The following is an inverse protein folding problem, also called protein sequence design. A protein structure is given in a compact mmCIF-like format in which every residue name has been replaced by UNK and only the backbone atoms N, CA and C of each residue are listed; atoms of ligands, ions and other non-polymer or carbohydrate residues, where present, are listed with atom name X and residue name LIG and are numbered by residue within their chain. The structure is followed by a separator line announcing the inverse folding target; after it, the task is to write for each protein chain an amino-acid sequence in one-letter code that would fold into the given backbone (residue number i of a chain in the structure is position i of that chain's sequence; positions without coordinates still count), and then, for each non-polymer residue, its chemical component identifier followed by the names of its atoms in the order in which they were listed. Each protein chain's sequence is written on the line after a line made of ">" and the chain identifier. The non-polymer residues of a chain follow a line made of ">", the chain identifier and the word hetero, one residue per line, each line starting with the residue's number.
data_IF_874228106553
#
_entry.id   IF_874228106553
#
_cell.length_a   1.000
_cell.length_b   1.000
_cell.length_c   1.000
_cell.angle_alpha   90.00
_cell.angle_beta   90.00
_cell.angle_gamma   90.00
#
_symmetry.space_group_name_H-M   'P 1'
#
loop_
_entity.id
_entity.type
_entity.pdbx_description
1 polymer ?
#
# COMPACT_ATOMS: atom_id res chain seq x y z
N UNK A 1 5.15 -2.22 18.73
CA UNK A 1 4.91 -2.05 17.53
C UNK A 1 3.45 -1.63 17.46
N UNK A 2 2.99 -0.54 17.10
CA UNK A 2 1.42 -0.08 17.24
C UNK A 2 0.67 -0.45 16.00
N UNK A 3 -0.11 -1.70 16.43
CA UNK A 3 -1.12 -2.61 14.99
C UNK A 3 -1.21 -1.20 14.16
N UNK A 4 -1.43 -1.43 12.50
CA UNK A 4 -2.35 -0.82 11.61
C UNK A 4 -3.13 0.22 12.41
N UNK A 5 -4.04 -0.43 12.66
CA UNK A 5 -5.50 0.43 13.40
C UNK A 5 -5.09 1.37 14.09
N UNK A 6 -3.62 1.40 15.07
CA UNK A 6 -3.93 2.41 16.04
C UNK A 6 -2.74 3.61 15.33
N UNK A 7 -1.86 3.11 14.30
CA UNK A 7 -1.36 3.87 13.28
C UNK A 7 -2.20 5.18 12.74
N UNK A 8 -3.29 4.00 11.83
CA UNK A 8 -3.90 4.99 10.92
C UNK A 8 -4.69 6.14 11.85
N UNK A 9 -5.67 5.45 13.20
CA UNK A 9 -6.20 6.87 14.28
C UNK A 9 -4.95 7.27 14.42
N UNK A 10 -3.91 7.18 14.82
CA UNK A 10 -2.79 8.53 15.26
C UNK A 10 -2.70 9.52 14.27
N UNK A 11 -2.73 8.58 12.96
CA UNK A 11 -2.45 9.62 11.46
C UNK A 11 -3.64 10.71 11.41
N UNK A 12 -5.03 9.87 11.67
CA UNK A 12 -6.49 10.45 11.71
C UNK A 12 -6.08 11.84 12.69
N UNK A 13 -6.04 11.41 13.87
CA UNK A 13 -5.89 12.53 14.91
C UNK A 13 -5.15 13.02 14.74
N UNK A 14 -3.62 13.34 14.40
CA UNK A 14 -2.61 14.13 13.88
C UNK A 14 -1.73 14.23 15.21
N UNK A 15 -1.73 13.09 16.05
CA UNK A 15 -0.99 12.60 17.01
C UNK A 15 0.18 11.32 16.78
N UNK A 16 0.77 11.59 15.51
CA UNK A 16 1.66 10.64 14.79
C UNK A 16 3.01 10.52 16.53
N UNK A 17 3.52 9.64 16.69
CA UNK A 17 5.02 9.57 17.22
C UNK A 17 5.98 9.83 16.59
N UNK A 18 6.80 10.81 16.78
CA UNK A 18 7.95 10.91 16.16
C UNK A 18 9.24 10.50 17.02
N UNK A 19 10.07 9.92 16.36
CA UNK A 19 11.49 9.60 16.53
C UNK A 19 12.56 10.98 16.40
N UNK A 20 13.49 11.43 17.00
CA UNK A 20 14.38 12.37 16.88
C UNK A 20 15.83 12.12 16.82
N UNK A 21 15.85 11.72 15.70
CA UNK A 21 17.21 10.92 15.11
C UNK A 21 18.06 11.63 14.70
N UNK A 22 18.92 11.92 15.92
CA UNK A 22 19.97 13.62 15.56
C UNK A 22 19.83 14.94 14.90
N UNK A 23 18.35 15.17 15.50
CA UNK A 23 17.74 16.45 14.89
C UNK A 23 16.86 16.52 14.04
N UNK A 24 16.76 15.12 13.48
CA UNK A 24 15.26 14.92 12.37
C UNK A 24 14.80 14.18 12.90
N UNK A 25 13.22 15.14 12.61
CA UNK A 25 12.29 14.34 13.28
C UNK A 25 11.21 13.33 12.48
N UNK A 26 11.43 12.07 12.69
CA UNK A 26 11.19 10.92 11.80
C UNK A 26 9.84 10.27 12.47
N UNK A 27 9.29 10.35 11.75
CA UNK A 27 7.62 9.81 11.77
C UNK A 27 7.57 8.22 11.84
N UNK A 28 7.16 7.26 13.78
CA UNK A 28 7.14 6.31 13.84
C UNK A 28 5.90 5.44 13.24
N UNK A 29 6.23 4.91 11.73
CA UNK A 29 5.21 4.65 10.79
C UNK A 29 5.89 3.44 10.27
N UNK A 30 4.86 2.09 10.08
CA UNK A 30 4.93 1.01 9.60
C UNK A 30 4.57 0.79 8.42
N UNK A 31 5.47 0.75 7.51
CA UNK A 31 5.20 0.26 6.29
C UNK A 31 4.32 -1.10 5.76
N UNK A 32 4.08 -1.73 6.60
CA UNK A 32 3.52 -3.25 6.55
C UNK A 32 2.38 -3.11 6.00
N UNK A 33 2.06 -4.30 5.11
CA UNK A 33 0.92 -4.33 3.84
C UNK A 33 0.68 -3.22 2.51
N UNK A 34 2.22 -2.15 2.64
CA UNK A 34 2.05 -1.56 1.53
C UNK A 34 2.92 -1.77 0.13
N UNK A 35 2.23 -2.03 -0.94
CA UNK A 35 3.02 -2.79 -2.29
C UNK A 35 4.04 -1.43 -2.42
N UNK A 36 3.45 -0.19 -2.87
CA UNK A 36 4.43 0.55 -3.86
C UNK A 36 5.70 1.26 -3.08
N UNK A 37 5.92 1.61 -1.31
CA UNK A 37 6.96 2.06 -0.65
C UNK A 37 7.76 0.35 -0.79
N UNK A 38 7.28 -0.87 -0.69
CA UNK A 38 8.44 -1.99 -0.59
C UNK A 38 9.00 -2.29 -2.08
N UNK A 39 7.91 -1.66 -3.45
CA UNK A 39 8.62 -2.13 -4.41
C UNK A 39 10.04 -1.11 -5.17
N UNK A 40 9.74 0.40 -4.18
CA UNK A 40 10.68 1.55 -4.42
C UNK A 40 11.90 1.08 -3.58
N UNK A 41 11.74 0.88 -2.06
CA UNK A 41 12.55 -0.22 -0.51
C UNK A 41 13.74 -0.82 -1.63
N UNK A 42 12.48 -1.93 -2.07
CA UNK A 42 13.19 -3.05 -2.93
C UNK A 42 14.28 -2.86 -4.06
N UNK A 43 14.16 -1.78 -4.59
CA UNK A 43 14.29 -1.21 -5.87
C UNK A 43 15.80 -0.51 -5.55
N UNK A 44 15.78 0.33 -4.54
CA UNK A 44 16.96 0.78 -3.89
C UNK A 44 17.70 0.04 -3.35
N UNK A 45 17.11 -0.90 -2.16
CA UNK A 45 18.23 -1.52 -1.98
C UNK A 45 18.95 -2.43 -2.93
N UNK A 46 18.48 -2.83 -4.20
CA UNK A 46 19.00 -3.80 -4.71
C UNK A 46 20.48 -2.81 -5.29
N UNK A 47 19.78 -1.49 -5.81
CA UNK A 47 20.57 -0.66 -6.44
C UNK A 47 22.05 -0.40 -5.57
N UNK A 48 21.62 -0.28 -4.48
CA UNK A 48 22.52 0.02 -3.21
C UNK A 48 23.70 -1.03 -3.07
N UNK A 49 23.20 -2.29 -2.77
CA UNK A 49 23.77 -3.76 -2.84
C UNK A 49 24.74 -4.06 -4.65
N UNK A 50 24.18 -3.93 -5.30
CA UNK A 50 25.07 -3.53 -6.72
C UNK A 50 26.23 -3.20 -6.53
N UNK A 51 25.99 -1.60 -6.05
CA UNK A 51 26.94 -0.38 -5.98
C UNK A 51 27.60 -1.24 -5.12
N UNK A 52 27.97 -1.32 -4.11
CA UNK A 52 28.88 -2.02 -2.91
C UNK A 52 29.32 -3.35 -3.22
N UNK A 53 28.96 -4.27 -4.23
CA UNK A 53 29.51 -5.48 -4.80
C UNK A 53 30.52 -5.13 -5.33
N UNK A 54 30.37 -4.43 -6.48
CA UNK A 54 31.16 -4.00 -7.24
C UNK A 54 32.63 -2.93 -6.68
N UNK A 55 32.30 -2.61 -5.79
CA UNK A 55 33.33 -1.67 -4.81
C UNK A 55 34.47 -2.62 -3.94
N UNK A 56 33.53 -3.88 -2.96
CA UNK A 56 33.85 -4.72 -1.69
C UNK A 56 34.06 -5.75 -2.94
N UNK A 57 35.54 -6.55 -2.16
CA UNK A 57 35.60 -8.13 -3.13
C UNK A 57 35.90 -9.08 -1.30
N UNK A 58 35.83 -10.06 -1.72
CA UNK A 58 36.08 -11.03 -0.43
C UNK A 58 35.19 -10.85 0.48
N UNK A 59 35.65 -11.40 1.84
CA UNK A 59 35.37 -11.17 3.17
C UNK A 59 34.52 -9.86 3.40
N UNK A 60 35.22 -8.86 3.04
CA UNK A 60 34.66 -7.41 2.72
C UNK A 60 33.16 -7.58 2.35
N UNK A 61 33.20 -8.11 1.50
CA UNK A 61 31.90 -8.07 0.88
C UNK A 61 30.74 -8.43 1.13
N UNK A 62 31.16 -9.59 1.62
CA UNK A 62 30.07 -10.48 2.20
C UNK A 62 29.46 -10.05 3.87
N UNK A 63 30.40 -9.19 4.73
CA UNK A 63 30.21 -8.61 6.04
C UNK A 63 29.39 -7.29 5.22
N UNK A 64 30.66 -6.67 5.00
CA UNK A 64 30.43 -5.02 4.79
C UNK A 64 29.27 -4.46 3.99
N UNK A 65 28.81 -5.73 2.70
CA UNK A 65 27.84 -4.69 2.09
C UNK A 65 26.31 -5.46 2.15
N UNK A 66 26.48 -5.96 2.90
CA UNK A 66 24.51 -6.39 3.32
C UNK A 66 24.50 -5.23 4.60
N UNK A 67 25.58 -5.19 5.31
CA UNK A 67 25.23 -4.57 6.65
C UNK A 67 24.94 -3.00 6.33
N UNK A 68 25.71 -2.57 5.49
CA UNK A 68 25.60 -1.10 4.81
C UNK A 68 24.23 -0.82 3.64
N UNK A 69 24.08 -2.11 3.58
CA UNK A 69 22.82 -1.66 2.04
C UNK A 69 21.88 -1.65 3.54
N UNK A 70 21.41 -2.71 4.13
CA UNK A 70 20.38 -2.16 5.19
C UNK A 70 20.38 -1.09 6.28
N UNK A 71 21.88 -0.64 6.81
CA UNK A 71 21.41 0.63 6.99
C UNK A 71 20.97 1.46 5.88
N UNK A 72 21.57 2.22 5.28
CA UNK A 72 21.47 2.94 4.15
C UNK A 72 19.92 3.06 3.87
N UNK A 73 19.45 2.03 3.11
CA UNK A 73 18.37 2.04 2.71
C UNK A 73 17.09 1.64 3.86
N UNK A 74 17.89 1.66 5.01
CA UNK A 74 16.89 1.64 6.10
C UNK A 74 16.43 2.98 6.25
N UNK A 75 17.32 4.07 6.32
CA UNK A 75 17.60 5.68 6.64
C UNK A 75 16.41 6.09 5.45
N UNK A 76 17.24 6.00 4.07
CA UNK A 76 16.46 6.21 2.98
C UNK A 76 14.72 6.28 2.88
N UNK A 77 14.15 4.39 3.49
CA UNK A 77 13.19 4.30 3.61
C UNK A 77 12.27 5.38 4.85
N UNK A 78 13.26 5.58 6.10
CA UNK A 78 11.68 6.50 6.68
C UNK A 78 12.08 7.91 6.36
N UNK A 79 13.67 8.45 5.79
CA UNK A 79 13.87 9.85 6.00
C UNK A 79 13.23 10.33 5.00
N UNK A 80 13.39 9.50 3.61
CA UNK A 80 12.90 10.03 2.18
C UNK A 80 11.86 9.25 1.46
N UNK A 81 11.90 7.89 1.39
CA UNK A 81 11.12 7.38 0.42
C UNK A 81 9.54 7.34 0.92
N UNK A 82 9.40 6.89 2.83
CA UNK A 82 8.35 6.73 2.99
C UNK A 82 7.48 8.07 3.58
N UNK A 83 7.66 8.93 3.51
CA UNK A 83 7.21 10.44 3.47
C UNK A 83 6.78 10.81 2.27
N UNK A 84 7.20 10.55 1.37
CA UNK A 84 6.98 10.77 -0.15
C UNK A 84 5.90 9.64 -0.38
N UNK A 85 6.23 8.67 -0.14
CA UNK A 85 5.01 7.58 -0.75
C UNK A 85 3.57 7.93 0.10
N UNK A 86 4.21 8.23 1.28
CA UNK A 86 2.47 8.44 2.23
C UNK A 86 1.95 10.21 1.24
N UNK A 87 2.61 10.92 1.16
CA UNK A 87 2.27 12.13 0.65
C UNK A 87 1.65 12.16 -0.28
N UNK A 88 1.68 11.08 -1.54
CA UNK A 88 1.72 10.36 -2.84
C UNK A 88 0.12 9.85 -2.41
N UNK A 89 -0.12 8.31 -1.61
CA UNK A 89 -0.73 8.32 -1.52
C UNK A 89 -1.81 8.93 -0.76
N UNK A 90 -1.82 10.33 0.14
CA UNK A 90 -2.44 11.18 0.54
C UNK A 90 -3.24 12.02 -0.39
N UNK A 91 -2.45 12.24 -1.35
CA UNK A 91 -2.96 13.26 -1.94
C UNK A 91 -3.78 13.00 -3.49
N UNK A 92 -3.24 11.10 -3.39
CA UNK A 92 -4.47 10.64 -4.34
C UNK A 92 -5.96 9.98 -3.08
N UNK A 93 -5.43 10.19 -2.45
CA UNK A 93 -7.17 9.70 -1.33
C UNK A 93 -7.89 10.93 -1.42
N UNK A 94 -7.31 12.14 -0.95
CA UNK A 94 -8.05 13.32 -1.28
C UNK A 94 -8.38 13.75 -2.52
N UNK A 95 -8.08 13.25 -3.64
CA UNK A 95 -8.20 13.75 -4.59
C UNK A 95 -9.22 12.53 -5.17
N UNK A 96 -9.92 11.31 -5.11
CA UNK A 96 -10.38 10.35 -5.49
C UNK A 96 -11.55 10.86 -4.23
N UNK A 97 -11.54 11.17 -3.21
CA UNK A 97 -12.75 12.36 -2.57
C UNK A 97 -13.28 13.21 -3.04
N UNK A 98 -12.38 14.17 -3.39
CA UNK A 98 -12.95 15.04 -4.24
C UNK A 98 -13.94 14.79 -5.22
N UNK A 99 -13.71 13.67 -6.07
CA UNK A 99 -14.16 13.37 -6.95
C UNK A 99 -15.85 12.80 -6.86
N UNK A 100 -15.61 12.04 -5.90
CA UNK A 100 -16.79 11.57 -5.64
C UNK A 100 -17.87 12.23 -4.86
N UNK A 101 -17.18 13.41 -4.09
CA UNK A 101 -18.13 14.40 -3.37
C UNK A 101 -18.57 14.98 -4.58
N UNK A 102 -17.84 15.49 -5.33
CA UNK A 102 -18.42 16.86 -6.60
C UNK A 102 -19.28 15.85 -7.92
N UNK A 103 -19.63 14.87 -7.52
CA UNK A 103 -20.09 13.74 -8.87
C UNK A 103 -21.30 13.07 -8.58
N UNK A 104 -21.34 12.96 -6.99
CA UNK A 104 -22.82 11.85 -6.67
C UNK A 104 -22.62 10.59 -6.86
N UNK A 105 -23.39 10.22 -7.98
CA UNK A 105 -23.80 8.91 -8.22
C UNK A 105 -22.48 8.53 -9.55
N UNK A 106 -22.11 9.38 -9.90
CA UNK A 106 -21.19 9.69 -11.39
C UNK A 106 -20.19 9.52 -10.34
N UNK A 107 -19.65 10.41 -9.20
CA UNK A 107 -18.32 10.29 -8.53
C UNK A 107 -18.43 8.50 -8.10
N UNK A 108 -19.11 8.29 -7.48
CA UNK A 108 -18.70 6.30 -7.07
C UNK A 108 -18.79 5.95 -8.10
N UNK A 109 -19.12 5.90 -9.38
CA UNK A 109 -19.10 5.09 -10.64
C UNK A 109 -17.56 5.35 -11.03
N UNK A 110 -16.95 6.88 -11.69
CA UNK A 110 -15.79 7.03 -11.73
C UNK A 110 -14.69 6.07 -10.17
N UNK A 111 -14.70 6.50 -9.14
CA UNK A 111 -14.16 5.85 -8.11
C UNK A 111 -14.52 4.62 -8.42
N UNK A 112 -15.10 3.77 -8.46
CA UNK A 112 -15.35 2.38 -8.76
C UNK A 112 -14.11 2.06 -9.83
N UNK A 113 -14.73 2.35 -11.14
CA UNK A 113 -13.92 2.40 -12.10
C UNK A 113 -12.01 2.24 -11.48
N UNK A 114 -11.70 3.23 -11.34
CA UNK A 114 -10.79 3.62 -10.46
C UNK A 114 -9.95 2.63 -9.53
N UNK A 115 -10.96 2.15 -8.64
CA UNK A 115 -10.34 1.68 -7.57
C UNK A 115 -9.80 0.30 -8.18
N UNK A 116 -10.28 -0.66 -8.71
CA UNK A 116 -9.82 -1.40 -8.79
C UNK A 116 -7.69 -1.94 -9.52
N UNK A 117 -7.61 -1.02 -10.35
CA UNK A 117 -6.50 -0.79 -10.92
C UNK A 117 -5.30 0.26 -9.78
N UNK A 118 -6.16 0.94 -8.67
CA UNK A 118 -5.60 0.96 -7.52
C UNK A 118 -5.19 0.12 -6.64
N UNK A 119 -6.17 -0.94 -6.26
CA UNK A 119 -5.41 -1.60 -5.47
C UNK A 119 -4.46 -2.70 -6.02
N UNK A 120 -4.40 -3.08 -7.05
CA UNK A 120 -3.15 -3.96 -7.89
C UNK A 120 -1.81 -3.00 -7.77
N UNK A 121 -2.04 -1.59 -7.68
CA UNK A 121 -0.54 -0.50 -6.87
C UNK A 121 -0.44 -0.78 -5.60
N UNK A 122 -1.79 -1.18 -4.98
CA UNK A 122 -1.31 -1.03 -3.20
C UNK A 122 -1.04 0.41 -2.27
N UNK A 123 -1.75 1.76 -3.70
CA UNK A 123 -2.29 2.68 -2.69
C UNK A 123 -3.25 2.83 -1.87
N UNK A 124 -4.08 1.71 -2.10
CA UNK A 124 -5.39 1.31 -1.70
C UNK A 124 -5.57 1.10 -0.05
N UNK A 125 -3.87 0.97 0.76
CA UNK A 125 -3.63 0.82 1.84
C UNK A 125 -3.23 2.58 2.60
N UNK A 126 -3.32 3.33 1.48
CA UNK A 126 -3.54 4.77 2.01
C UNK A 126 -4.81 5.28 2.57
N UNK A 127 -5.86 4.45 2.05
CA UNK A 127 -6.78 4.80 2.24
C UNK A 127 -7.68 5.10 3.94
N UNK A 128 -7.29 3.58 4.65
CA UNK A 128 -7.75 3.60 6.18
C UNK A 128 -7.88 4.91 6.97
N UNK A 129 -6.93 5.27 7.20
CA UNK A 129 -6.86 6.70 7.95
C UNK A 129 -7.59 7.96 7.10
N UNK A 130 -7.91 8.14 5.95
CA UNK A 130 -9.29 9.11 5.30
C UNK A 130 -10.51 8.20 5.51
N UNK A 131 -10.52 6.64 5.66
CA UNK A 131 -12.18 6.18 5.75
C UNK A 131 -12.27 6.20 7.44
N UNK A 132 -11.11 6.67 8.47
CA UNK A 132 -11.72 6.53 9.69
C UNK A 132 -11.97 8.40 9.81
N UNK A 133 -11.43 9.40 8.79
CA UNK A 133 -12.00 10.46 9.18
C UNK A 133 -13.56 10.81 8.62
N UNK A 134 -13.61 9.93 8.19
CA UNK A 134 -14.89 10.20 6.81
C UNK A 134 -16.17 9.28 7.80
N UNK A 135 -15.83 8.51 8.30
CA UNK A 135 -16.91 7.74 9.55
C UNK A 135 -16.86 8.63 10.90
N UNK A 136 -15.99 9.58 11.04
CA UNK A 136 -16.34 10.51 12.09
C UNK A 136 -16.86 11.91 11.87
N UNK A 137 -17.24 11.96 10.42
CA UNK A 137 -18.18 12.73 9.97
C UNK A 137 -19.13 12.43 9.69
N UNK A 138 -19.77 11.12 9.97
CA UNK A 138 -21.09 10.36 9.55
C UNK A 138 -21.31 9.95 8.50
N UNK A 139 -20.00 9.27 7.43
CA UNK A 139 -20.40 8.92 6.01
C UNK A 139 -18.96 8.14 5.97
N UNK A 140 -18.86 7.17 5.03
CA UNK A 140 -18.26 6.69 4.87
C UNK A 140 -18.55 5.98 3.01
N UNK A 141 -17.40 6.19 1.94
CA UNK A 141 -17.92 5.43 0.66
C UNK A 141 -17.02 4.42 0.23
N UNK A 142 -15.67 4.65 0.71
CA UNK A 142 -14.47 4.09 0.25
C UNK A 142 -14.83 2.55 0.77
N UNK A 143 -14.80 1.73 2.10
CA UNK A 143 -15.14 0.21 2.20
C UNK A 143 -16.08 0.23 1.54
N UNK A 144 -17.52 0.48 0.95
CA UNK A 144 -18.51 -0.31 0.63
C UNK A 144 -18.68 0.23 -0.68
N UNK A 145 -17.41 0.56 -1.43
CA UNK A 145 -17.00 0.86 -3.10
C UNK A 145 -16.03 -0.54 -2.96
N UNK A 146 -14.99 -0.67 -2.15
CA UNK A 146 -14.13 -1.58 -1.83
C UNK A 146 -14.71 -3.57 -1.83
N UNK A 147 -15.83 -3.20 -1.20
CA UNK A 147 -16.92 -4.20 -0.82
C UNK A 147 -17.57 -4.59 -2.24
N UNK A 148 -17.98 -3.57 -2.80
CA UNK A 148 -18.85 -3.87 -4.45
C UNK A 148 -17.65 -4.39 -5.15
N UNK A 149 -16.03 -4.08 -5.23
CA UNK A 149 -15.06 -4.07 -5.86
C UNK A 149 -14.85 -5.56 -6.00
N UNK A 150 -14.43 -5.99 -4.56
CA UNK A 150 -13.81 -7.32 -4.39
C UNK A 150 -14.96 -8.25 -5.27
N UNK A 151 -16.34 -7.99 -4.68
CA UNK A 151 -17.57 -8.85 -5.23
C UNK A 151 -17.84 -9.22 -6.98
N UNK A 152 -17.01 -7.86 -7.66
CA UNK A 152 -16.79 -8.03 -9.14
C UNK A 152 -16.03 -8.68 -9.69
N UNK A 153 -15.13 -8.73 -8.57
CA UNK A 153 -13.45 -9.23 -8.67
C UNK A 153 -13.54 -10.90 -8.80
N UNK A 154 -14.56 -10.96 -7.61
CA UNK A 154 -15.42 -12.09 -7.23
C UNK A 154 -15.88 -13.28 -8.48
N UNK A 155 -16.57 -12.99 -8.76
CA UNK A 155 -17.76 -12.50 -9.73
C UNK A 155 -16.94 -13.12 -11.30
N UNK A 156 -16.46 -12.44 -11.60
CA UNK A 156 -15.59 -12.38 -12.98
C UNK A 156 -14.39 -13.49 -12.81
N UNK A 157 -13.82 -13.50 -11.54
CA UNK A 157 -12.57 -14.50 -11.54
C UNK A 157 -12.94 -16.11 -11.35
N UNK A 158 -14.58 -16.25 -10.91
CA UNK A 158 -15.32 -17.03 -10.94
C UNK A 158 -16.25 -17.80 -11.84
N UNK A 159 -16.48 -16.70 -12.50
CA UNK A 159 -16.73 -17.06 -14.63
C UNK A 159 -15.05 -17.69 -15.23
N UNK A 160 -14.30 -16.96 -14.93
CA UNK A 160 -12.93 -18.14 -15.60
C UNK A 160 -12.94 -19.18 -15.19
N UNK A 161 -12.95 -19.48 -13.47
CA UNK A 161 -13.23 -21.36 -13.33
C UNK A 161 -14.03 -21.71 -14.07
N UNK A 162 -15.29 -21.12 -14.17
CA UNK A 162 -16.55 -22.34 -15.32
C UNK A 162 -15.71 -21.95 -16.10
N UNK A 163 -15.17 -21.14 -17.21
CA UNK A 163 -14.96 -21.70 -18.53
C UNK A 163 -13.54 -22.13 -18.91
N UNK A 164 -13.09 -21.85 -17.63
CA UNK A 164 -11.45 -22.39 -18.01
C UNK A 164 -11.02 -24.06 -18.54
N UNK A 165 -10.48 -24.73 -19.24
CA UNK A 165 -10.45 -25.51 -19.82
C UNK A 165 -9.42 -26.57 -19.50
N UNK A 166 -7.92 -25.55 -18.53
CA UNK A 166 -7.12 -26.02 -17.50
C UNK A 166 -7.31 -26.38 -16.68
N UNK A 167 -6.51 -27.55 -15.57
CA UNK A 167 -6.84 -27.62 -14.55
C UNK A 167 -6.16 -26.76 -13.20
N UNK A 168 -5.05 -26.20 -13.78
CA UNK A 168 -3.93 -25.62 -12.56
C UNK A 168 -5.06 -23.99 -12.71
N UNK A 169 -5.45 -23.50 -14.33
CA UNK A 169 -6.25 -22.35 -13.77
C UNK A 169 -7.15 -22.55 -13.61
N UNK A 170 -8.06 -23.31 -13.52
CA UNK A 170 -9.10 -23.62 -12.66
C UNK A 170 -9.65 -23.53 -10.91
N UNK A 171 -8.23 -24.21 -10.83
CA UNK A 171 -8.14 -24.39 -9.22
C UNK A 171 -7.65 -22.95 -9.23
N UNK A 172 -6.96 -22.29 -9.35
CA UNK A 172 -6.43 -20.63 -9.02
C UNK A 172 -7.20 -20.18 -9.28
N UNK A 173 -8.14 -20.19 -10.42
CA UNK A 173 -9.60 -19.30 -10.48
C UNK A 173 -11.11 -19.50 -9.15
N UNK A 174 -10.98 -20.72 -8.66
CA UNK A 174 -11.70 -21.27 -7.77
C UNK A 174 -11.30 -20.84 -6.60
N UNK A 175 -10.16 -21.23 -6.49
CA UNK A 175 -9.58 -20.61 -4.96
C UNK A 175 -9.40 -18.78 -4.70
N UNK A 176 -9.36 -17.94 -5.58
CA UNK A 176 -9.16 -16.39 -5.86
C UNK A 176 -10.62 -16.33 -6.02
N UNK A 177 -11.31 -16.65 -6.43
CA UNK A 177 -12.58 -16.48 -6.86
C UNK A 177 -13.44 -16.28 -5.39
N UNK A 178 -13.48 -17.07 -4.84
CA UNK A 178 -14.50 -17.59 -3.08
C UNK A 178 -13.52 -16.48 -2.66
N UNK A 179 -12.23 -16.19 -1.88
CA UNK A 179 -11.65 -15.35 -1.26
C UNK A 179 -11.98 -14.25 -1.73
N UNK A 180 -11.77 -13.69 -2.94
CA UNK A 180 -12.75 -12.17 -3.34
C UNK A 180 -13.74 -12.02 -2.82
N UNK A 181 -14.65 -13.34 -2.97
CA UNK A 181 -16.53 -13.05 -2.79
C UNK A 181 -16.12 -12.74 -1.05
N UNK A 182 -15.66 -13.57 -0.32
CA UNK A 182 -15.27 -13.74 1.04
C UNK A 182 -14.79 -12.19 1.89
N UNK A 183 -13.95 -11.57 0.67
CA UNK A 183 -13.58 -10.63 1.48
C UNK A 183 -11.64 -10.72 1.44
#
# INVERSE_FOLDING_TARGET
>A
LLNFYKMAEAEAQGTIEQWNLFGLFVDKIGYQGTVLPILVISWVLATIEKFFHKKLKGTADFLITPMLTLLITGFLTFIVIGPIMRSLGTALGHGLQTVYEAGGPIGGFLFGLVYSPIVITGLHQSFPPIELQLQQQGGSFIFATASMANIAQGAATLAVFLLAKGEKLKGLAGASGVSAVLG
#
